data_IF_999789749721
#
_entry.id   IF_999789749721
#
_cell.length_a   1.000
_cell.length_b   1.000
_cell.length_c   1.000
_cell.angle_alpha   90.00
_cell.angle_beta   90.00
_cell.angle_gamma   90.00
#
_symmetry.space_group_name_H-M   'P 1'
#
loop_
_entity.id
_entity.type
_entity.pdbx_description
1 polymer ?
#
# COMPACT_ATOMS: atom_id res chain seq x y z
N UNK A 1 14.14 -13.93 9.06
CA UNK A 1 13.23 -14.97 9.31
C UNK A 1 13.22 -15.25 10.85
N UNK A 2 12.32 -14.88 11.24
CA UNK A 2 12.08 -15.12 13.29
C UNK A 2 10.60 -15.99 13.60
N UNK A 3 11.10 -17.25 13.49
CA UNK A 3 9.96 -18.34 14.11
C UNK A 3 9.73 -18.82 15.75
N UNK A 4 8.76 -18.29 15.77
CA UNK A 4 8.48 -18.58 17.25
C UNK A 4 7.80 -19.89 17.62
N UNK A 5 7.69 -20.66 18.39
CA UNK A 5 6.75 -22.07 19.12
C UNK A 5 6.17 -21.55 19.76
N UNK A 6 4.90 -21.94 19.85
CA UNK A 6 3.55 -21.86 20.54
C UNK A 6 3.28 -23.08 20.71
N UNK A 7 3.40 -23.85 21.87
CA UNK A 7 2.72 -25.19 22.19
C UNK A 7 3.62 -26.26 21.02
N UNK A 8 2.98 -26.85 20.08
CA UNK A 8 3.52 -27.49 19.17
C UNK A 8 3.52 -27.03 17.51
N UNK A 9 3.27 -25.28 17.71
CA UNK A 9 3.13 -24.94 16.65
C UNK A 9 3.92 -24.01 16.20
N UNK A 10 4.69 -23.94 14.96
CA UNK A 10 5.96 -22.88 14.73
C UNK A 10 5.51 -21.96 13.85
N UNK A 11 5.54 -20.48 14.20
CA UNK A 11 4.75 -19.33 13.47
C UNK A 11 5.94 -18.98 13.10
N UNK A 12 6.15 -18.54 12.20
CA UNK A 12 7.00 -17.45 11.16
C UNK A 12 6.44 -15.97 11.07
N UNK A 13 7.31 -15.22 11.47
CA UNK A 13 7.16 -13.65 10.78
C UNK A 13 6.09 -13.24 9.88
N UNK A 14 6.60 -13.75 8.72
CA UNK A 14 6.10 -13.97 7.44
C UNK A 14 3.59 -14.10 7.69
N UNK A 15 3.98 -14.64 8.65
CA UNK A 15 2.42 -15.33 8.63
C UNK A 15 2.36 -17.07 8.76
N UNK A 16 2.90 -17.18 7.71
CA UNK A 16 3.17 -18.74 7.24
C UNK A 16 2.95 -19.78 8.89
N UNK A 17 2.41 -20.79 9.50
CA UNK A 17 2.44 -21.44 10.45
C UNK A 17 2.30 -22.89 10.20
N UNK A 18 2.99 -23.95 10.43
CA UNK A 18 3.08 -25.39 11.04
C UNK A 18 3.12 -25.71 12.37
N UNK A 19 3.04 -27.24 11.73
CA UNK A 19 3.28 -28.16 13.78
C UNK A 19 4.24 -28.75 13.30
N UNK A 20 4.46 -29.23 14.68
CA UNK A 20 5.66 -29.88 14.52
C UNK A 20 5.88 -31.49 14.05
N UNK A 21 6.83 -31.78 13.27
CA UNK A 21 6.75 -32.93 12.72
C UNK A 21 6.07 -32.75 11.25
N UNK A 22 5.51 -31.92 10.67
CA UNK A 22 5.34 -31.20 9.68
C UNK A 22 6.29 -30.31 8.92
N UNK A 23 6.22 -30.09 7.39
CA UNK A 23 7.06 -29.32 6.42
C UNK A 23 6.71 -28.04 7.05
N UNK A 24 7.60 -27.41 7.27
CA UNK A 24 7.71 -26.06 7.23
C UNK A 24 8.13 -25.03 5.95
N UNK A 25 8.30 -25.50 5.22
CA UNK A 25 8.54 -24.92 3.97
C UNK A 25 8.23 -23.88 3.27
N UNK A 26 8.61 -22.59 2.86
CA UNK A 26 7.59 -21.64 2.88
C UNK A 26 8.84 -20.57 2.15
N UNK A 27 8.11 -19.49 0.99
CA UNK A 27 8.56 -18.63 0.77
C UNK A 27 8.60 -17.42 1.75
N UNK A 28 9.48 -17.18 2.60
CA UNK A 28 8.68 -16.16 3.78
C UNK A 28 8.86 -14.53 3.13
N UNK A 29 9.57 -14.16 2.04
CA UNK A 29 9.93 -13.10 1.52
C UNK A 29 8.73 -12.70 1.00
N UNK A 30 7.95 -14.07 0.38
CA UNK A 30 6.34 -13.78 -0.04
C UNK A 30 5.44 -12.68 0.99
N UNK A 31 5.51 -13.77 2.07
CA UNK A 31 4.49 -13.51 3.40
C UNK A 31 4.42 -11.77 3.53
N UNK A 32 6.09 -11.54 3.77
CA UNK A 32 6.30 -10.34 4.20
C UNK A 32 5.82 -9.36 3.68
N UNK A 33 5.72 -9.40 1.93
CA UNK A 33 5.72 -8.33 1.02
C UNK A 33 4.41 -8.24 1.24
N UNK A 34 3.54 -9.60 1.44
CA UNK A 34 1.89 -9.28 1.49
C UNK A 34 1.35 -8.46 2.37
N UNK A 35 2.47 -8.59 3.75
CA UNK A 35 2.00 -7.44 4.75
C UNK A 35 2.57 -6.17 4.81
N UNK A 36 2.84 -6.35 4.11
CA UNK A 36 3.88 -4.98 3.75
C UNK A 36 2.82 -4.09 3.20
N UNK A 37 2.07 -4.71 2.41
CA UNK A 37 1.14 -4.34 0.62
C UNK A 37 -0.19 -3.80 1.77
N UNK A 38 -0.52 -4.92 2.98
CA UNK A 38 -1.38 -4.67 3.59
C UNK A 38 -1.32 -3.36 4.30
N UNK A 39 -0.58 -3.14 5.32
CA UNK A 39 -0.01 -2.07 5.79
C UNK A 39 0.04 -0.82 5.03
N UNK A 40 0.61 -1.01 4.09
CA UNK A 40 0.60 0.44 2.56
C UNK A 40 -1.17 0.99 2.53
N UNK A 41 -1.55 0.13 2.30
CA UNK A 41 -3.24 -0.05 2.19
C UNK A 41 -3.68 0.91 2.95
N UNK A 42 -3.75 -0.17 4.46
CA UNK A 42 -4.04 0.43 5.70
C UNK A 42 -3.69 2.15 6.12
N UNK A 43 -2.45 2.38 5.79
CA UNK A 43 -1.59 3.95 5.68
C UNK A 43 -2.64 4.72 4.42
N UNK A 44 -2.78 4.37 3.38
CA UNK A 44 -3.31 5.04 2.72
C UNK A 44 -4.56 5.60 3.04
N UNK A 45 -5.44 4.75 3.54
CA UNK A 45 -6.86 4.76 3.71
C UNK A 45 -7.04 5.73 5.22
N UNK A 46 -5.82 5.55 6.04
CA UNK A 46 -5.67 6.53 7.28
C UNK A 46 -5.32 7.78 6.75
N UNK A 47 -4.43 8.00 5.40
CA UNK A 47 -4.37 9.36 4.95
C UNK A 47 -5.35 9.79 4.29
N UNK A 48 -6.35 9.20 3.66
CA UNK A 48 -6.93 9.75 3.60
C UNK A 48 -8.51 10.28 4.47
N UNK A 49 -8.54 9.55 5.22
CA UNK A 49 -9.51 9.56 6.82
C UNK A 49 -8.64 11.05 6.90
N UNK A 50 -7.67 11.52 7.76
CA UNK A 50 -6.84 12.40 8.14
C UNK A 50 -6.72 13.92 6.82
N UNK A 51 -6.79 13.41 5.60
CA UNK A 51 -7.48 14.62 4.44
C UNK A 51 -8.59 14.81 4.83
N UNK A 52 -9.28 14.17 4.52
CA UNK A 52 -10.91 14.29 5.35
C UNK A 52 -11.33 15.19 6.26
N UNK A 53 -10.61 14.95 7.33
CA UNK A 53 -10.84 15.73 8.36
C UNK A 53 -10.20 17.23 8.02
N UNK A 54 -8.88 17.20 7.86
CA UNK A 54 -8.33 18.62 7.55
C UNK A 54 -9.21 19.66 6.95
N UNK A 55 -10.12 18.89 6.27
CA UNK A 55 -11.42 19.66 5.06
C UNK A 55 -11.92 20.04 6.46
N UNK A 56 -12.08 19.64 7.46
CA UNK A 56 -13.56 20.05 8.44
C UNK A 56 -13.34 21.55 9.47
N UNK A 57 -14.39 21.94 9.94
CA UNK A 57 -13.95 22.75 10.84
C UNK A 57 -14.21 22.43 12.28
N UNK A 58 -14.12 22.72 13.43
CA UNK A 58 -14.74 22.59 14.54
C UNK A 58 -14.78 23.90 15.47
N UNK A 59 -15.97 24.02 16.15
CA UNK A 59 -16.42 25.66 16.95
C UNK A 59 -15.72 25.58 18.27
N UNK A 60 -15.04 26.70 18.28
CA UNK A 60 -14.31 26.64 19.34
C UNK A 60 -15.09 27.76 20.43
N UNK A 61 -15.41 26.78 21.60
CA UNK A 61 -16.54 27.12 22.61
C UNK A 61 -15.93 28.53 23.50
N UNK A 62 -14.64 28.64 23.58
CA UNK A 62 -13.80 29.15 24.05
C UNK A 62 -13.94 30.52 23.68
N UNK A 63 -13.57 30.62 22.25
CA UNK A 63 -13.32 32.30 21.29
C UNK A 63 -14.10 32.65 20.33
N UNK A 64 -15.21 31.11 20.37
CA UNK A 64 -16.60 31.66 19.70
C UNK A 64 -16.65 31.60 18.19
N UNK A 65 -15.81 31.13 17.52
CA UNK A 65 -15.30 30.97 16.00
C UNK A 65 -14.98 29.59 16.06
N UNK A 66 -15.26 29.52 14.30
CA UNK A 66 -14.61 28.39 13.63
C UNK A 66 -13.28 28.12 13.73
N UNK A 67 -12.34 26.96 14.31
CA UNK A 67 -11.11 26.60 14.03
C UNK A 67 -10.78 25.53 13.17
N UNK A 68 -10.16 25.88 11.94
CA UNK A 68 -10.42 24.85 11.17
C UNK A 68 -9.38 23.61 11.58
N UNK A 69 -9.74 22.28 11.07
CA UNK A 69 -9.19 21.38 11.64
C UNK A 69 -8.04 21.22 10.43
N UNK A 70 -7.55 21.88 9.79
CA UNK A 70 -6.72 21.84 8.60
C UNK A 70 -5.14 22.37 9.53
N UNK A 71 -4.98 22.98 10.72
CA UNK A 71 -4.28 23.34 11.58
C UNK A 71 -3.76 22.09 12.42
N UNK A 72 -4.35 21.19 12.18
CA UNK A 72 -4.51 20.11 13.88
C UNK A 72 -3.15 19.64 13.70
N UNK A 73 -2.32 19.48 14.64
CA UNK A 73 -0.90 18.41 14.82
C UNK A 73 -1.21 17.27 13.25
N UNK A 74 -2.32 16.30 13.75
CA UNK A 74 -2.26 15.13 12.97
C UNK A 74 -2.62 15.88 11.53
N UNK A 75 -2.60 16.42 11.13
CA UNK A 75 -3.02 17.06 9.15
C UNK A 75 -1.11 16.89 8.88
N UNK A 76 -0.27 17.20 9.56
CA UNK A 76 1.13 17.62 9.26
C UNK A 76 1.41 15.65 9.03
N UNK A 77 0.81 14.66 9.81
CA UNK A 77 0.98 13.25 9.09
C UNK A 77 1.24 12.97 7.93
N UNK A 78 0.21 14.30 7.27
CA UNK A 78 -0.26 14.19 5.65
C UNK A 78 1.37 14.11 4.55
N UNK A 79 1.91 14.96 4.98
CA UNK A 79 3.30 15.28 4.28
C UNK A 79 4.67 13.96 4.70
N UNK A 80 4.32 13.44 5.55
CA UNK A 80 5.33 12.78 6.18
C UNK A 80 5.47 11.34 5.89
N UNK A 81 4.96 11.05 4.69
CA UNK A 81 4.49 9.66 4.82
C UNK A 81 5.31 8.52 2.97
N UNK A 82 5.87 9.17 2.45
CA UNK A 82 6.91 8.98 1.63
C UNK A 82 6.69 7.64 1.01
N UNK A 83 6.92 6.92 2.04
CA UNK A 83 7.28 5.33 2.08
C UNK A 83 6.15 4.29 1.46
N UNK A 84 4.73 4.57 2.26
CA UNK A 84 3.53 4.19 1.68
C UNK A 84 3.05 4.70 0.51
N UNK A 85 3.30 6.02 0.03
CA UNK A 85 3.39 6.68 -1.10
C UNK A 85 3.92 5.42 -2.47
N UNK A 86 5.10 5.51 -2.43
CA UNK A 86 6.23 4.54 -3.09
C UNK A 86 5.50 3.28 -2.83
N UNK A 87 5.12 2.54 -2.05
CA UNK A 87 4.70 1.10 -2.13
C UNK A 87 3.37 1.27 -2.62
N UNK A 88 2.52 1.63 -2.57
CA UNK A 88 1.34 2.05 -2.73
C UNK A 88 1.07 2.25 -4.69
N UNK A 89 2.15 3.19 -5.02
CA UNK A 89 2.77 3.39 -6.69
C UNK A 89 3.23 2.31 -7.31
N UNK A 90 3.99 1.41 -6.67
CA UNK A 90 4.44 0.30 -7.20
C UNK A 90 3.43 -0.89 -7.31
N UNK A 91 2.77 -0.88 -6.14
CA UNK A 91 1.36 -1.80 -6.11
C UNK A 91 0.66 -1.91 -7.98
N UNK A 92 0.47 -0.22 -7.86
CA UNK A 92 -0.21 -0.29 -9.10
C UNK A 92 0.15 -0.31 -10.51
N UNK A 93 1.37 0.08 -10.28
CA UNK A 93 2.43 -0.07 -11.56
C UNK A 93 2.35 -1.63 -12.06
N UNK A 94 2.19 -2.59 -10.96
CA UNK A 94 2.49 -3.83 -10.80
C UNK A 94 1.42 -4.98 -11.36
N UNK A 95 0.13 -3.89 -11.08
CA UNK A 95 -1.48 -3.97 -11.56
C UNK A 95 -1.66 -3.93 -13.08
N UNK A 96 -0.80 -2.97 -13.48
CA UNK A 96 -1.05 -2.68 -14.94
C UNK A 96 0.22 -3.63 -15.51
N UNK A 97 0.92 -3.81 -15.28
CA UNK A 97 1.95 -4.87 -15.60
C UNK A 97 1.17 -6.47 -15.78
N UNK A 98 0.11 -6.65 -14.79
CA UNK A 98 -0.28 -8.20 -14.92
C UNK A 98 -1.51 -7.77 -15.86
N UNK A 99 -2.28 -6.29 -16.03
CA UNK A 99 -3.08 -6.29 -17.11
C UNK A 99 -2.73 -6.56 -18.31
N UNK A 100 -1.23 -5.98 -18.75
CA UNK A 100 -0.32 -6.00 -20.35
C UNK A 100 -0.48 -7.28 -20.14
N UNK A 101 0.14 -8.74 -19.62
CA UNK A 101 0.42 -9.70 -19.62
C UNK A 101 -1.07 -10.50 -20.11
N UNK A 102 -2.09 -10.21 -19.06
CA UNK A 102 -3.44 -10.68 -19.38
C UNK A 102 -3.89 -10.49 -20.78
N UNK A 103 -3.61 -9.10 -21.53
CA UNK A 103 -4.07 -8.19 -22.91
C UNK A 103 -3.41 -9.39 -23.69
N UNK A 104 -1.96 -8.92 -23.90
CA UNK A 104 -1.00 -9.79 -24.70
C UNK A 104 -1.49 -11.34 -25.13
N UNK A 105 -2.12 -12.21 -24.10
CA UNK A 105 -2.65 -12.94 -24.18
C UNK A 105 -4.25 -13.55 -24.82
N UNK A 106 -4.69 -12.17 -25.03
CA UNK A 106 -6.49 -12.17 -25.53
C UNK A 106 -6.30 -11.92 -26.79
N UNK A 107 -6.08 -10.75 -27.13
CA UNK A 107 -5.70 -10.11 -28.26
C UNK A 107 -4.18 -10.11 -29.05
N UNK A 108 -4.67 -9.79 -30.37
CA UNK A 108 -3.32 -9.89 -31.50
C UNK A 108 -3.87 -8.78 -31.43
N UNK A 109 -2.34 -7.65 -32.24
CA UNK A 109 -2.50 -6.08 -32.51
C UNK A 109 -2.33 -5.23 -32.07
N UNK A 110 -2.42 -4.84 -30.55
CA UNK A 110 -2.42 -4.66 -29.70
C UNK A 110 -1.19 -3.46 -29.14
N UNK A 111 -0.02 -3.83 -30.11
CA UNK A 111 1.94 -3.31 -29.58
C UNK A 111 1.24 -1.91 -28.74
N UNK A 112 0.46 -1.13 -30.10
CA UNK A 112 0.37 0.49 -29.24
C UNK A 112 0.32 0.86 -27.79
N UNK A 113 -1.17 -0.42 -27.77
CA UNK A 113 -2.15 0.29 -26.29
C UNK A 113 -1.03 -0.63 -25.59
N UNK A 114 -0.23 -1.68 -25.16
CA UNK A 114 0.76 -2.23 -24.69
C UNK A 114 1.95 -1.12 -24.32
N UNK A 115 2.39 -0.44 -25.26
CA UNK A 115 3.58 0.46 -25.16
C UNK A 115 3.16 1.40 -24.06
N UNK A 116 1.96 2.02 -24.36
CA UNK A 116 1.10 3.07 -23.75
C UNK A 116 1.10 2.44 -21.99
N UNK A 117 -0.05 0.93 -21.88
CA UNK A 117 0.40 0.70 -20.80
C UNK A 117 1.77 0.70 -20.07
N UNK A 118 2.71 -0.07 -20.56
CA UNK A 118 3.97 0.39 -20.18
C UNK A 118 4.70 1.41 -19.33
N UNK A 119 4.23 2.68 -20.62
CA UNK A 119 5.03 3.81 -19.79
C UNK A 119 3.98 4.51 -18.78
N UNK A 120 2.72 3.81 -18.27
CA UNK A 120 1.70 4.31 -17.51
C UNK A 120 2.42 3.55 -16.28
N UNK A 121 3.00 2.45 -15.80
CA UNK A 121 3.46 1.67 -14.95
C UNK A 121 4.69 2.24 -14.45
N UNK A 122 5.30 2.57 -15.60
CA UNK A 122 6.88 3.40 -15.24
C UNK A 122 6.86 4.82 -14.70
N UNK A 123 5.53 5.72 -15.01
CA UNK A 123 5.18 6.82 -14.74
C UNK A 123 4.24 6.66 -13.64
N UNK A 124 3.96 5.70 -12.90
CA UNK A 124 3.46 5.52 -11.94
C UNK A 124 4.66 5.48 -10.76
N UNK A 125 5.60 4.25 -10.99
CA UNK A 125 6.41 4.43 -10.21
C UNK A 125 7.87 5.94 -9.83
N UNK A 126 7.65 6.79 -11.04
CA UNK A 126 8.44 7.78 -10.92
C UNK A 126 7.71 9.04 -10.17
N UNK A 127 6.78 8.81 -9.86
CA UNK A 127 5.64 9.94 -9.35
C UNK A 127 5.03 10.97 -10.97
N UNK A 128 3.94 11.39 -10.60
CA UNK A 128 3.06 12.03 -11.77
C UNK A 128 3.81 13.67 -11.86
N UNK A 129 5.20 13.70 -11.18
CA UNK A 129 5.71 15.38 -11.43
C UNK A 129 7.46 15.03 -12.08
N UNK A 130 7.61 14.65 -13.36
CA UNK A 130 8.43 15.87 -14.18
C UNK A 130 7.61 16.87 -15.09
#
# INVERSE_FOLDING_TARGET
MNIKEIGNVFHCDCGFSWHRGKNGNHNCADGLREKVRQLAAENMALKNAITDHSHSVHFCEVCGKDDPCSTDDVCYALKNIPATDRIVAEAEARGVEKAIAHLEKKFSNIGVQIMNLQWLADSLREGADK
#
